data_IF_752912568240
#
_entry.id   IF_752912568240
#
_cell.length_a   1.000
_cell.length_b   1.000
_cell.length_c   1.000
_cell.angle_alpha   90.00
_cell.angle_beta   90.00
_cell.angle_gamma   90.00
#
_symmetry.space_group_name_H-M   'P 1'
#
loop_
_entity.id
_entity.type
_entity.pdbx_description
1 polymer ?
#
# COMPACT_ATOMS: atom_id res chain seq x y z
N UNK A 1 -8.92 10.94 -9.21
CA UNK A 1 -8.72 10.84 -7.81
C UNK A 1 -8.93 9.10 -7.21
N UNK A 2 -7.53 9.02 -6.76
CA UNK A 2 -7.94 7.39 -6.90
C UNK A 2 -8.62 7.66 -5.13
N UNK A 3 -10.04 7.16 -4.83
CA UNK A 3 -10.38 7.81 -3.43
C UNK A 3 -10.11 6.54 -2.47
N UNK A 4 -9.13 6.04 -2.87
CA UNK A 4 -8.66 4.92 -1.87
C UNK A 4 -7.38 5.33 -1.05
N UNK A 5 -6.68 6.24 -1.47
CA UNK A 5 -5.40 7.10 -1.11
C UNK A 5 -6.31 8.21 -0.01
N UNK A 6 -7.24 8.70 -0.26
CA UNK A 6 -7.86 9.98 0.79
C UNK A 6 -8.36 9.01 1.78
N UNK A 7 -8.74 7.87 1.81
CA UNK A 7 -9.05 6.97 2.54
C UNK A 7 -8.16 6.55 3.39
N UNK A 8 -6.98 5.93 2.79
CA UNK A 8 -5.50 5.70 3.66
C UNK A 8 -5.51 6.69 4.73
N UNK A 9 -5.96 8.00 4.22
CA UNK A 9 -5.23 8.90 4.90
C UNK A 9 -5.79 9.44 6.48
N UNK A 10 -7.15 9.12 6.00
CA UNK A 10 -8.05 9.64 7.11
C UNK A 10 -8.04 8.43 8.19
N UNK A 11 -7.83 7.53 7.86
CA UNK A 11 -7.17 6.46 8.57
C UNK A 11 -6.12 6.32 9.41
N UNK A 12 -5.23 6.53 8.59
CA UNK A 12 -3.90 7.17 9.52
C UNK A 12 -3.82 8.36 10.49
N UNK A 13 -4.84 9.07 10.10
CA UNK A 13 -5.10 10.27 11.75
C UNK A 13 -5.75 9.74 12.88
N UNK A 14 -6.31 8.50 12.40
CA UNK A 14 -7.11 7.89 13.80
C UNK A 14 -6.60 6.70 14.39
N UNK A 15 -5.56 6.63 14.14
CA UNK A 15 -5.39 5.26 14.44
C UNK A 15 -3.74 4.98 15.20
N UNK A 16 -3.34 5.53 16.55
CA UNK A 16 -2.32 5.04 17.27
C UNK A 16 -2.92 4.60 17.97
N UNK A 17 -3.37 3.16 18.47
CA UNK A 17 -3.33 2.09 19.34
C UNK A 17 -2.40 1.13 19.42
N UNK A 18 -1.68 0.88 20.40
CA UNK A 18 -0.67 0.13 20.34
C UNK A 18 -0.91 -1.51 20.58
N UNK A 19 -1.86 -1.96 20.01
CA UNK A 19 -2.52 -2.66 19.55
C UNK A 19 -2.02 -3.14 17.85
N UNK A 20 -2.80 -1.69 17.53
CA UNK A 20 -2.31 -1.57 16.05
C UNK A 20 -0.81 -2.00 15.60
N UNK A 21 -0.07 -1.00 16.74
CA UNK A 21 1.28 -0.91 16.37
C UNK A 21 2.06 -1.98 16.18
N UNK A 22 1.90 -3.44 17.35
CA UNK A 22 2.64 -4.71 16.89
C UNK A 22 1.76 -4.96 15.62
N UNK A 23 0.58 -5.04 14.80
CA UNK A 23 0.35 -5.63 13.65
C UNK A 23 1.05 -4.67 12.71
N UNK A 24 1.29 -3.57 12.82
CA UNK A 24 1.83 -2.54 11.25
C UNK A 24 3.53 -3.06 11.52
N UNK A 25 4.04 -3.19 12.86
CA UNK A 25 5.86 -3.82 12.69
C UNK A 25 5.67 -5.65 12.13
N UNK A 26 4.65 -6.42 12.55
CA UNK A 26 4.67 -7.55 12.16
C UNK A 26 4.58 -7.88 10.39
N UNK A 27 3.66 -6.66 9.45
CA UNK A 27 3.90 -7.06 8.39
C UNK A 27 4.76 -6.20 7.59
N UNK A 28 5.39 -5.20 8.23
CA UNK A 28 6.83 -4.24 7.56
C UNK A 28 7.92 -5.30 7.92
N UNK A 29 7.99 -6.13 8.87
CA UNK A 29 9.10 -7.30 9.18
C UNK A 29 8.71 -8.13 8.28
N UNK A 30 7.30 -8.69 7.61
CA UNK A 30 7.37 -8.96 6.63
C UNK A 30 7.56 -8.78 5.00
N UNK A 31 7.84 -7.67 4.81
CA UNK A 31 8.10 -7.15 3.78
C UNK A 31 10.01 -6.71 3.61
N UNK A 32 10.53 -6.35 4.91
CA UNK A 32 11.67 -6.55 4.93
C UNK A 32 12.49 -7.86 4.51
N UNK A 33 11.43 -8.83 5.43
CA UNK A 33 11.83 -10.26 5.22
C UNK A 33 11.72 -10.61 3.65
N UNK A 34 10.92 -10.32 2.67
CA UNK A 34 10.75 -10.67 1.26
C UNK A 34 11.59 -10.16 0.56
N UNK A 35 12.12 -8.77 1.09
CA UNK A 35 12.84 -7.52 -0.32
C UNK A 35 14.43 -8.31 0.34
N UNK A 36 14.70 -8.59 1.34
CA UNK A 36 16.21 -8.95 1.65
C UNK A 36 16.29 -10.13 1.01
N UNK A 37 15.49 -11.14 0.98
CA UNK A 37 15.57 -12.38 0.61
C UNK A 37 15.73 -12.75 -1.49
N UNK A 38 14.74 -11.60 -1.67
CA UNK A 38 15.03 -11.66 -3.09
C UNK A 38 15.66 -10.86 -3.51
N UNK A 39 16.50 -9.89 -3.00
CA UNK A 39 17.74 -8.65 -3.99
C UNK A 39 19.14 -8.98 -2.67
N UNK A 40 19.08 -9.74 -1.84
CA UNK A 40 19.93 -9.42 -0.63
C UNK A 40 19.89 -8.50 0.33
N UNK A 41 20.23 -8.82 1.58
CA UNK A 41 19.89 -8.17 2.79
C UNK A 41 21.12 -6.54 3.11
N UNK A 42 21.48 -6.25 1.85
CA UNK A 42 22.37 -5.18 1.51
C UNK A 42 21.32 -4.40 0.88
N UNK A 43 20.93 -2.75 1.67
CA UNK A 43 19.98 -2.10 1.03
C UNK A 43 20.37 -0.94 0.23
N UNK A 44 21.90 -0.74 0.18
CA UNK A 44 22.85 -0.34 -1.13
C UNK A 44 22.92 -1.11 -2.30
N UNK A 45 22.54 -2.08 -2.18
CA UNK A 45 22.25 -2.83 -3.89
C UNK A 45 20.67 -3.66 -3.66
N UNK A 46 19.85 -3.41 -2.95
CA UNK A 46 18.69 -3.62 -3.00
C UNK A 46 17.94 -2.76 -2.73
N UNK A 47 17.10 -1.82 -3.71
CA UNK A 47 15.91 -0.84 -3.97
C UNK A 47 14.81 -1.27 -2.91
N UNK A 48 14.58 -2.30 -2.60
CA UNK A 48 13.15 -2.94 -2.49
C UNK A 48 13.38 -3.08 -0.93
N UNK A 49 14.17 -3.13 -0.72
CA UNK A 49 14.89 -3.60 1.12
C UNK A 49 15.10 -1.94 1.35
N UNK A 50 15.66 -1.21 0.50
CA UNK A 50 15.99 0.55 1.13
C UNK A 50 14.49 1.00 1.35
N UNK A 51 13.47 0.69 0.76
CA UNK A 51 12.02 1.74 0.82
C UNK A 51 10.99 0.75 1.76
N UNK A 52 11.42 -0.64 2.05
CA UNK A 52 10.38 -1.48 3.57
C UNK A 52 11.29 -0.74 4.57
N UNK A 53 12.84 -0.79 4.48
CA UNK A 53 13.52 0.25 5.67
C UNK A 53 12.79 1.47 5.87
N UNK A 54 12.45 2.49 5.10
CA UNK A 54 12.00 3.85 5.52
C UNK A 54 10.68 3.69 5.73
N UNK A 55 9.69 2.69 5.25
CA UNK A 55 8.70 2.33 5.57
C UNK A 55 8.80 2.22 7.27
N UNK A 56 9.85 1.30 7.27
CA UNK A 56 9.67 0.55 9.04
C UNK A 56 9.93 1.75 9.74
N UNK A 57 11.57 2.57 9.23
CA UNK A 57 11.36 3.86 10.17
C UNK A 57 10.55 5.22 10.38
N UNK A 58 9.42 5.14 9.10
CA UNK A 58 8.35 6.02 8.67
C UNK A 58 7.27 5.32 10.17
N UNK A 59 6.81 4.47 10.65
CA UNK A 59 6.10 3.51 11.64
C UNK A 59 7.14 3.66 12.90
N UNK A 60 8.48 4.29 13.12
CA UNK A 60 8.93 4.10 14.33
C UNK A 60 9.55 2.68 14.58
N UNK A 61 9.76 1.94 14.26
CA UNK A 61 10.16 0.41 14.29
C UNK A 61 11.84 0.62 14.74
N UNK A 62 11.73 0.00 15.94
CA UNK A 62 13.43 0.08 16.40
C UNK A 62 13.94 -1.04 14.95
N UNK A 63 15.75 -0.03 14.98
CA UNK A 63 16.47 -1.07 14.17
C UNK A 63 17.24 -2.48 14.64
N UNK A 64 16.75 -2.78 15.84
CA UNK A 64 17.82 -3.61 15.90
C UNK A 64 16.61 -5.10 15.96
N UNK A 65 15.09 -4.49 14.94
CA UNK A 65 13.91 -5.07 14.68
C UNK A 65 14.40 -5.63 13.41
N UNK A 66 13.98 -4.20 12.66
CA UNK A 66 14.34 -4.15 11.39
C UNK A 66 15.94 -5.50 10.70
N UNK A 67 16.86 -4.74 11.72
CA UNK A 67 18.21 -5.60 11.62
C UNK A 67 17.91 -7.58 11.56
N UNK A 68 16.71 -7.65 12.67
CA UNK A 68 16.53 -9.40 13.26
C UNK A 68 15.78 -10.03 11.87
N UNK A 69 15.07 -8.65 11.43
CA UNK A 69 13.96 -8.87 10.27
C UNK A 69 15.26 -9.41 8.80
N UNK A 70 16.31 -8.77 8.35
CA UNK A 70 16.90 -8.97 7.36
C UNK A 70 17.75 -10.44 7.59
N UNK A 71 18.40 -10.18 8.77
CA UNK A 71 19.31 -11.47 9.24
C UNK A 71 18.46 -12.96 9.37
N UNK A 72 16.82 -12.81 9.51
CA UNK A 72 16.48 -14.31 9.32
C UNK A 72 16.35 -14.18 8.06
N UNK A 73 15.82 -13.62 7.02
CA UNK A 73 15.44 -13.68 5.57
C UNK A 73 16.56 -13.98 5.20
N UNK A 74 17.82 -14.22 5.44
CA UNK A 74 19.16 -14.06 4.57
C UNK A 74 19.73 -15.29 5.51
N UNK A 75 19.85 -15.98 6.40
CA UNK A 75 19.91 -16.45 7.56
C UNK A 75 20.58 -18.01 6.65
N UNK A 76 20.35 -18.68 5.64
CA UNK A 76 20.04 -19.37 5.10
C UNK A 76 19.19 -20.52 5.00
N UNK A 77 19.37 -21.85 5.39
CA UNK A 77 18.05 -23.05 5.71
C UNK A 77 17.11 -23.05 6.53
N UNK A 78 17.40 -22.42 7.60
CA UNK A 78 16.41 -21.82 8.73
C UNK A 78 15.38 -20.49 8.19
N UNK A 79 15.80 -20.12 7.72
CA UNK A 79 15.28 -18.39 7.07
C UNK A 79 13.72 -18.48 7.57
N UNK A 80 13.27 -17.70 7.52
CA UNK A 80 11.71 -17.57 7.34
C UNK A 80 11.00 -17.53 6.10
N UNK A 81 10.34 -18.45 5.72
CA UNK A 81 10.44 -18.22 3.77
C UNK A 81 8.44 -18.03 4.32
N UNK A 82 8.86 -16.86 3.97
CA UNK A 82 7.08 -15.80 3.22
C UNK A 82 6.84 -16.35 1.60
N UNK A 83 5.45 -16.31 0.95
CA UNK A 83 5.40 -16.86 -0.32
C UNK A 83 4.51 -15.38 -0.41
N UNK A 84 4.33 -14.87 -1.58
CA UNK A 84 3.72 -13.30 -1.82
C UNK A 84 2.86 -13.86 -2.71
N UNK A 85 1.84 -13.54 -2.58
CA UNK A 85 0.12 -13.87 -2.97
C UNK A 85 -0.45 -13.22 -3.12
N UNK A 86 -1.26 -12.57 -4.48
CA UNK A 86 -2.25 -11.55 -4.65
C UNK A 86 -3.51 -12.32 -4.65
N UNK A 87 -4.46 -12.35 -3.95
CA UNK A 87 -5.87 -13.12 -4.34
C UNK A 87 -6.89 -11.43 -4.74
N UNK A 88 -7.89 -12.20 -5.57
CA UNK A 88 -8.62 -11.44 -6.29
C UNK A 88 -10.29 -11.66 -5.82
N UNK A 89 -11.00 -10.39 -5.86
CA UNK A 89 -12.36 -10.70 -5.29
C UNK A 89 -13.15 -9.51 -6.02
N UNK A 90 -14.47 -9.81 -5.46
CA UNK A 90 -15.52 -9.07 -5.54
C UNK A 90 -15.77 -8.41 -4.44
N UNK A 91 -15.98 -6.97 -4.27
CA UNK A 91 -16.83 -6.48 -3.33
C UNK A 91 -18.35 -6.26 -3.84
N UNK A 92 -19.07 -5.42 -2.86
CA UNK A 92 -20.56 -5.29 -2.69
C UNK A 92 -20.21 -4.29 -4.36
N UNK A 93 -21.51 -4.42 -4.85
CA UNK A 93 -21.63 -3.85 -6.40
C UNK A 93 -20.75 -3.71 -7.47
N UNK A 94 -19.99 -5.04 -7.01
CA UNK A 94 -18.70 -5.38 -8.36
C UNK A 94 -17.95 -4.71 -8.16
N UNK A 95 -17.01 -4.08 -6.88
CA UNK A 95 -16.18 -3.33 -7.15
C UNK A 95 -15.14 -4.56 -6.74
N UNK A 96 -14.16 -3.96 -7.92
CA UNK A 96 -13.04 -5.38 -7.96
C UNK A 96 -11.88 -5.09 -6.79
N UNK A 97 -11.16 -5.89 -6.12
CA UNK A 97 -10.27 -6.24 -4.61
C UNK A 97 -8.99 -6.32 -5.27
N UNK A 98 -8.04 -6.51 -5.23
CA UNK A 98 -6.93 -6.86 -5.45
C UNK A 98 -6.19 -7.19 -3.33
N UNK A 99 -5.50 -8.13 -3.19
CA UNK A 99 -5.85 -8.67 -1.73
C UNK A 99 -3.90 -9.06 -1.81
N UNK A 100 -3.49 -7.90 -1.60
CA UNK A 100 -1.45 -8.54 -1.66
C UNK A 100 -1.09 -9.01 0.01
N UNK A 101 -1.20 -10.19 -0.51
CA UNK A 101 0.06 -10.73 0.72
C UNK A 101 0.98 -11.36 0.97
N UNK A 102 1.45 -11.63 2.26
CA UNK A 102 3.06 -12.48 2.87
C UNK A 102 2.54 -13.48 3.53
N UNK A 103 1.87 -14.51 3.00
CA UNK A 103 2.07 -15.80 4.19
C UNK A 103 3.50 -17.35 4.26
N UNK A 104 3.33 -17.25 5.13
CA UNK A 104 3.79 -18.81 5.80
C UNK A 104 2.82 -20.16 5.57
N UNK A 105 1.85 -19.70 5.08
CA UNK A 105 1.06 -20.78 5.14
C UNK A 105 -0.24 -20.62 4.13
N UNK A 106 -0.10 -20.55 3.41
CA UNK A 106 -1.01 -20.44 1.60
C UNK A 106 -2.79 -20.46 2.30
N UNK A 107 -2.46 -22.28 2.29
CA UNK A 107 -4.11 -22.69 2.73
C UNK A 107 -4.76 -22.21 4.07
N UNK A 108 -4.76 -21.17 5.29
CA UNK A 108 -4.92 -20.57 6.11
C UNK A 108 -5.39 -19.73 5.29
N UNK A 109 -4.31 -18.67 4.80
CA UNK A 109 -4.31 -17.56 4.41
C UNK A 109 -5.66 -17.36 3.23
N UNK A 110 -5.82 -18.20 2.57
CA UNK A 110 -6.65 -18.54 1.60
C UNK A 110 -8.27 -18.48 1.73
N UNK A 111 -8.04 -19.48 2.79
CA UNK A 111 -9.60 -19.37 3.43
C UNK A 111 -9.98 -18.53 4.36
N UNK A 112 -9.08 -18.10 5.12
CA UNK A 112 -9.27 -16.66 5.98
C UNK A 112 -9.81 -15.24 5.68
N UNK A 113 -8.96 -15.40 4.60
CA UNK A 113 -9.26 -14.04 2.83
C UNK A 113 -10.98 -14.52 2.45
N UNK A 114 -11.17 -15.69 2.26
CA UNK A 114 -12.44 -15.82 1.55
C UNK A 114 -13.65 -15.84 2.93
N UNK A 115 -13.30 -16.00 3.85
CA UNK A 115 -13.83 -16.10 4.77
C UNK A 115 -14.40 -14.58 4.94
N UNK A 116 -13.52 -13.40 5.64
CA UNK A 116 -13.85 -12.79 5.38
C UNK A 116 -13.97 -11.66 3.96
N UNK A 117 -14.04 -11.58 2.52
CA UNK A 117 -15.22 -11.65 1.66
C UNK A 117 -16.27 -11.67 2.18
N UNK A 118 -16.75 -13.42 2.61
CA UNK A 118 -18.41 -13.72 2.48
C UNK A 118 -18.85 -13.09 3.50
N UNK A 119 -17.95 -12.95 4.87
CA UNK A 119 -18.58 -12.36 5.92
C UNK A 119 -19.21 -10.73 5.58
N UNK A 120 -18.41 -10.26 4.40
CA UNK A 120 -18.89 -8.72 4.54
C UNK A 120 -19.31 -8.09 2.87
N UNK A 121 -20.16 -9.45 2.32
CA UNK A 121 -21.26 -9.40 1.02
C UNK A 121 -20.44 -9.12 -0.14
N UNK A 122 -18.95 -9.64 -0.15
CA UNK A 122 -18.13 -9.91 -1.39
C UNK A 122 -17.99 -11.09 -1.88
N UNK A 123 -17.08 -11.52 -2.42
CA UNK A 123 -16.96 -12.62 -3.24
C UNK A 123 -15.05 -12.86 -3.73
N UNK A 124 -14.43 -14.11 -2.83
CA UNK A 124 -13.38 -14.45 -3.25
C UNK A 124 -13.55 -14.94 -4.73
N UNK A 125 -12.75 -14.92 -5.71
CA UNK A 125 -12.71 -14.95 -7.16
C UNK A 125 -11.59 -15.90 -7.60
N UNK A 126 -11.17 -16.11 -8.43
CA UNK A 126 -10.06 -17.21 -9.05
C UNK A 126 -9.11 -16.00 -9.94
N UNK A 127 -7.37 -16.71 -9.82
CA UNK A 127 -6.66 -15.63 -10.14
C UNK A 127 -7.09 -14.89 -11.67
N UNK A 128 -6.92 -13.96 -11.97
CA UNK A 128 -7.29 -13.30 -13.05
C UNK A 128 -8.74 -12.62 -13.46
N UNK A 129 -9.20 -12.74 -12.22
CA UNK A 129 -10.48 -12.38 -12.24
C UNK A 129 -10.67 -10.38 -12.34
N UNK A 130 -9.34 -10.03 -11.67
CA UNK A 130 -9.64 -8.44 -11.49
C UNK A 130 -8.43 -7.89 -11.81
N UNK A 131 -7.35 -8.51 -12.01
CA UNK A 131 -5.41 -8.22 -11.68
C UNK A 131 -5.82 -7.23 -12.94
N UNK A 132 -6.63 -7.58 -13.90
CA UNK A 132 -6.55 -6.60 -15.27
C UNK A 132 -6.75 -5.47 -15.21
N UNK A 133 -7.68 -4.90 -14.21
CA UNK A 133 -8.00 -3.59 -13.98
C UNK A 133 -7.38 -2.55 -13.36
N UNK A 134 -5.65 -3.36 -12.72
CA UNK A 134 -4.83 -2.53 -12.10
C UNK A 134 -3.40 -2.64 -12.73
N UNK A 135 -2.81 -1.63 -12.59
CA UNK A 135 -2.08 -1.13 -12.60
C UNK A 135 -0.80 -1.45 -12.25
N UNK A 136 0.83 -1.98 -11.86
CA UNK A 136 1.40 -1.42 -11.05
C UNK A 136 2.46 -0.13 -11.30
N UNK A 137 2.57 0.65 -9.99
CA UNK A 137 3.23 1.87 -9.86
C UNK A 137 3.76 2.11 -9.10
N UNK A 138 5.04 3.04 -9.43
CA UNK A 138 5.70 4.35 -8.40
C UNK A 138 4.73 5.04 -7.66
N UNK A 139 4.82 5.38 -6.35
CA UNK A 139 3.79 6.27 -5.72
C UNK A 139 4.50 7.28 -4.92
N UNK A 140 5.00 8.28 -5.42
CA UNK A 140 5.37 9.40 -4.42
C UNK A 140 4.47 9.80 -3.59
N UNK A 141 4.43 10.04 -1.76
CA UNK A 141 3.52 11.63 -1.46
C UNK A 141 4.32 12.27 -0.69
N UNK A 142 3.88 13.45 -1.23
CA UNK A 142 4.83 14.77 -0.97
C UNK A 142 3.57 15.59 -0.09
N UNK A 143 4.23 16.15 1.18
CA UNK A 143 3.26 16.96 2.14
C UNK A 143 3.05 18.52 1.63
N UNK A 144 1.97 18.95 1.74
CA UNK A 144 1.68 20.39 1.20
C UNK A 144 2.37 21.26 1.70
N UNK A 145 2.26 20.85 3.64
CA UNK A 145 3.33 22.15 4.10
C UNK A 145 4.47 22.40 3.27
N UNK A 146 4.73 23.44 3.38
CA UNK A 146 5.92 24.32 2.98
C UNK A 146 6.39 24.18 1.58
N UNK A 147 5.43 23.35 0.60
CA UNK A 147 6.07 23.65 -0.47
C UNK A 147 4.68 23.83 -1.42
N UNK A 148 5.43 24.21 -2.89
CA UNK A 148 4.44 24.57 -4.00
C UNK A 148 4.24 23.57 -4.71
N UNK A 149 2.59 23.18 -4.65
CA UNK A 149 2.43 22.23 -5.67
C UNK A 149 1.99 22.28 -6.96
N UNK A 150 2.64 23.54 -7.56
CA UNK A 150 2.51 23.57 -8.83
C UNK A 150 4.18 23.56 -9.41
N UNK A 151 4.80 23.83 -8.50
CA UNK A 151 6.53 23.91 -8.46
C UNK A 151 6.79 22.23 -8.72
N UNK A 152 6.10 22.10 -7.78
CA UNK A 152 6.43 20.33 -7.25
C UNK A 152 5.74 19.12 -8.20
N UNK A 153 4.88 19.72 -9.04
CA UNK A 153 4.72 18.68 -10.31
C UNK A 153 5.11 19.31 -11.61
N UNK A 154 5.40 19.71 -12.02
CA UNK A 154 6.91 20.49 -12.83
C UNK A 154 8.23 20.13 -12.52
N UNK A 155 8.50 19.65 -11.32
CA UNK A 155 9.69 19.12 -11.20
C UNK A 155 9.45 17.53 -11.49
N UNK A 156 8.58 16.95 -10.61
CA UNK A 156 8.30 15.65 -10.61
C UNK A 156 8.05 15.43 -12.35
N UNK A 157 7.36 15.76 -13.35
CA UNK A 157 7.53 15.79 -14.50
C UNK A 157 8.46 15.97 -15.32
N UNK A 158 9.47 16.55 -15.36
CA UNK A 158 11.01 16.89 -15.40
C UNK A 158 11.59 15.51 -15.23
N UNK A 159 11.33 15.06 -13.51
CA UNK A 159 12.05 14.43 -13.42
C UNK A 159 11.53 12.71 -14.06
N UNK A 160 10.43 12.44 -14.62
CA UNK A 160 9.80 11.32 -15.33
C UNK A 160 8.69 10.78 -14.74
N UNK A 161 8.36 11.79 -13.79
CA UNK A 161 6.79 10.98 -13.74
C UNK A 161 5.81 11.09 -14.74
N UNK A 162 4.70 10.50 -14.91
CA UNK A 162 3.76 10.06 -15.52
C UNK A 162 2.54 10.49 -15.37
N UNK A 163 2.42 11.04 -14.07
CA UNK A 163 1.36 11.83 -13.34
C UNK A 163 1.20 12.50 -11.97
N UNK A 164 0.85 13.48 -11.83
CA UNK A 164 0.56 14.12 -10.79
C UNK A 164 -0.79 14.82 -9.99
N UNK A 165 -0.94 14.02 -9.23
CA UNK A 165 -2.32 14.76 -8.18
C UNK A 165 -1.99 16.08 -7.49
N UNK A 166 -2.27 16.84 -7.70
CA UNK A 166 -1.57 18.56 -6.91
C UNK A 166 -2.92 18.72 -6.69
N UNK A 167 -4.25 17.94 -6.29
CA UNK A 167 -5.32 17.81 -5.70
C UNK A 167 -5.12 17.46 -4.55
N UNK A 168 -4.40 15.92 -4.09
CA UNK A 168 -4.49 15.05 -3.20
C UNK A 168 -3.47 16.00 -2.36
N UNK A 169 -4.03 15.67 -0.92
CA UNK A 169 -3.30 16.33 0.22
C UNK A 169 -3.05 15.04 1.40
N UNK A 170 -1.55 14.78 0.82
CA UNK A 170 -0.33 15.04 0.81
C UNK A 170 -0.26 14.93 -0.98
N UNK A 171 0.22 15.71 -1.75
CA UNK A 171 0.77 15.17 -3.12
C UNK A 171 0.59 14.30 -3.95
N UNK A 172 0.72 13.34 -4.64
CA UNK A 172 0.59 12.26 -4.82
C UNK A 172 1.45 12.28 -6.49
N UNK A 173 2.60 11.93 -6.42
CA UNK A 173 3.23 12.06 -7.62
C UNK A 173 3.46 10.40 -8.48
N UNK A 174 2.88 9.69 -9.43
CA UNK A 174 2.91 8.61 -9.62
C UNK A 174 3.78 8.55 -11.12
N UNK A 175 4.81 7.47 -11.02
CA UNK A 175 5.82 7.00 -11.96
C UNK A 175 5.98 5.67 -12.46
N UNK A 176 6.20 4.96 -13.52
CA UNK A 176 6.55 3.74 -13.69
C UNK A 176 7.00 3.04 -12.64
N UNK A 177 7.06 1.87 -12.36
CA UNK A 177 7.18 1.32 -11.40
C UNK A 177 9.34 1.26 -11.48
N UNK A 178 10.01 1.13 -12.41
CA UNK A 178 11.07 1.08 -12.82
C UNK A 178 12.03 2.28 -12.11
N UNK A 179 11.07 3.31 -12.71
CA UNK A 179 11.46 4.76 -12.32
C UNK A 179 11.38 5.87 -11.28
N UNK A 180 10.51 4.72 -10.40
CA UNK A 180 10.24 5.41 -8.86
C UNK A 180 11.52 5.85 -8.21
N UNK A 181 12.55 5.14 -8.41
CA UNK A 181 13.67 5.56 -7.57
C UNK A 181 14.72 6.67 -8.23
N UNK A 182 14.89 6.85 -9.93
CA UNK A 182 15.41 8.37 -10.24
C UNK A 182 14.14 9.34 -10.26
N UNK A 183 13.23 9.07 -10.26
CA UNK A 183 12.23 10.20 -9.99
C UNK A 183 12.40 10.89 -8.33
N UNK A 184 12.09 9.58 -7.25
CA UNK A 184 12.49 10.05 -6.09
C UNK A 184 13.49 10.68 -5.71
N UNK A 185 14.76 10.42 -6.08
CA UNK A 185 16.39 11.02 -5.97
C UNK A 185 16.69 12.29 -6.81
N UNK A 186 16.02 12.72 -8.00
CA UNK A 186 16.07 14.06 -8.67
C UNK A 186 14.87 15.15 -7.70
N UNK A 187 13.60 14.76 -7.24
CA UNK A 187 12.59 15.68 -6.37
C UNK A 187 13.36 15.75 -4.94
N UNK A 188 14.46 14.64 -4.58
CA UNK A 188 15.18 15.12 -3.19
C UNK A 188 16.33 15.94 -3.80
N UNK A 189 17.11 16.00 -4.88
CA UNK A 189 18.14 16.79 -4.79
C UNK A 189 17.43 17.73 -5.11
N UNK A 190 16.40 18.08 -5.67
CA UNK A 190 15.58 19.88 -6.02
C UNK A 190 14.94 20.29 -4.72
N UNK A 191 15.10 19.65 -3.35
CA UNK A 191 14.92 20.20 -2.36
C UNK A 191 13.30 19.64 -1.69
N UNK A 192 12.70 18.89 -2.53
CA UNK A 192 11.18 18.12 -2.19
C UNK A 192 11.75 17.46 -1.07
N UNK A 193 10.32 17.86 0.06
CA UNK A 193 10.47 17.09 1.40
C UNK A 193 9.30 15.79 0.61
N UNK A 194 10.10 14.63 0.64
CA UNK A 194 9.00 13.33 0.28
C UNK A 194 8.38 12.82 1.66
N UNK A 195 7.62 12.38 1.39
CA UNK A 195 7.19 11.50 2.74
C UNK A 195 7.00 10.24 2.74
N UNK A 196 6.41 9.59 1.45
CA UNK A 196 6.69 7.98 1.38
C UNK A 196 6.60 8.05 -0.18
N UNK A 197 7.66 6.70 -0.81
CA UNK A 197 7.72 6.11 -2.07
C UNK A 197 7.97 4.87 -1.99
N UNK A 198 6.76 4.36 -2.63
CA UNK A 198 6.42 2.91 -2.40
C UNK A 198 6.29 2.52 -3.89
N UNK A 199 6.04 0.77 -4.21
CA UNK A 199 5.52 0.51 -5.09
C UNK A 199 3.70 -0.12 -5.36
N UNK A 200 2.81 0.13 -5.80
CA UNK A 200 1.47 0.21 -5.78
C UNK A 200 0.82 -0.49 -6.83
N UNK A 201 -0.18 -0.94 -6.35
CA UNK A 201 -1.40 -1.69 -7.68
C UNK A 201 -2.15 -0.24 -7.45
N UNK A 202 -2.42 0.61 -9.26
CA UNK A 202 -3.68 1.52 -9.37
C UNK A 202 -4.64 1.17 -9.75
N UNK A 203 -5.47 1.56 -9.93
CA UNK A 203 -7.16 0.82 -10.31
C UNK A 203 -7.30 1.43 -12.03
N UNK A 204 -6.68 1.06 -12.98
CA UNK A 204 -6.59 1.80 -14.12
C UNK A 204 -8.49 2.41 -14.38
N UNK A 205 -9.57 2.21 -14.04
CA UNK A 205 -10.56 2.65 -13.82
C UNK A 205 -11.49 2.31 -12.58
N UNK A 206 -11.85 3.39 -12.45
CA UNK A 206 -12.58 3.62 -10.93
C UNK A 206 -14.36 3.65 -11.05
N UNK A 207 -15.11 3.01 -10.13
CA UNK A 207 -16.35 3.00 -10.96
C UNK A 207 -17.44 3.74 -9.48
N UNK A 208 -18.48 3.89 -9.46
CA UNK A 208 -19.31 4.62 -8.88
C UNK A 208 -19.78 3.83 -8.29
N UNK A 209 -19.95 4.26 -7.16
CA UNK A 209 -20.83 2.99 -5.95
C UNK A 209 -21.93 4.06 -5.00
N UNK A 210 -23.40 3.57 -4.39
CA UNK A 210 -23.85 4.31 -3.91
C UNK A 210 -23.17 4.47 -2.32
N UNK A 211 -23.54 4.95 -1.71
CA UNK A 211 -23.03 5.59 -0.17
C UNK A 211 -23.21 4.06 0.68
N UNK A 212 -23.89 3.19 0.45
CA UNK A 212 -24.39 1.99 1.52
C UNK A 212 -23.48 0.89 0.80
N UNK A 213 -23.01 1.13 -0.25
CA UNK A 213 -22.01 0.15 -0.83
C UNK A 213 -20.43 0.51 -0.77
N UNK A 214 -20.36 1.76 -0.82
CA UNK A 214 -18.59 2.51 -0.69
C UNK A 214 -18.85 2.10 1.51
N UNK A 215 -19.26 2.06 2.10
CA UNK A 215 -19.15 1.79 3.32
C UNK A 215 -19.12 0.28 3.62
N UNK A 216 -20.38 -0.55 3.32
CA UNK A 216 -19.97 -1.84 3.24
C UNK A 216 -18.58 -2.51 2.49
N UNK A 217 -17.74 -1.68 1.28
CA UNK A 217 -16.78 -1.94 1.03
C UNK A 217 -15.78 -1.42 1.87
N UNK A 218 -15.52 -0.10 2.28
CA UNK A 218 -14.47 -0.18 3.24
C UNK A 218 -14.57 -1.44 4.28
N UNK A 219 -15.79 -1.54 4.96
CA UNK A 219 -15.37 -2.44 6.19
C UNK A 219 -14.96 -3.56 5.26
N UNK A 220 -15.24 -4.19 4.68
CA UNK A 220 -14.62 -4.85 3.85
C UNK A 220 -13.37 -5.12 3.88
N UNK A 221 -12.40 -4.07 3.38
CA UNK A 221 -11.20 -3.31 3.50
C UNK A 221 -10.40 -3.54 4.29
N UNK A 222 -11.48 -2.84 5.40
CA UNK A 222 -10.59 -2.65 6.72
C UNK A 222 -10.68 -3.89 7.95
N UNK A 223 -11.03 -5.13 7.60
CA UNK A 223 -11.01 -6.51 7.90
C UNK A 223 -9.97 -6.87 6.87
N UNK A 224 -9.78 -7.16 5.63
CA UNK A 224 -8.56 -7.36 4.93
C UNK A 224 -7.60 -6.94 5.46
N UNK A 225 -7.29 -5.60 5.70
CA UNK A 225 -6.21 -4.78 5.95
C UNK A 225 -5.69 -5.32 8.11
N UNK A 226 -6.87 -5.52 8.28
CA UNK A 226 -6.49 -6.11 10.15
C UNK A 226 -5.84 -7.49 9.91
N UNK A 227 -5.94 -8.62 8.53
CA UNK A 227 -5.14 -9.73 8.79
C UNK A 227 -3.60 -9.16 8.28
N UNK A 228 -3.29 -9.91 9.23
CA UNK A 228 -1.90 -10.26 9.55
C UNK A 228 -0.54 -10.34 8.55
N UNK A 229 -0.81 -11.41 7.45
CA UNK A 229 -0.98 -12.00 6.60
C UNK A 229 -1.36 -10.41 4.98
N UNK A 230 -2.06 -9.97 5.25
CA UNK A 230 -2.18 -9.08 4.04
C UNK A 230 -1.48 -7.99 4.28
N UNK A 231 -0.81 -7.69 3.38
CA UNK A 231 0.28 -6.62 3.47
C UNK A 231 -0.33 -5.10 2.43
N UNK A 232 -1.19 -5.22 1.49
CA UNK A 232 -2.05 -4.06 0.92
C UNK A 232 -3.63 -4.83 0.07
N UNK A 233 -4.38 -3.79 0.54
CA UNK A 233 -5.74 -3.81 -0.30
C UNK A 233 -5.46 -2.36 -1.78
N UNK A 234 -6.06 -2.92 -2.45
CA UNK A 234 -6.86 -2.01 -3.96
C UNK A 234 -8.08 -2.28 -4.18
N UNK A 235 -8.69 -1.08 -4.57
CA UNK A 235 -9.88 -1.65 -4.72
C UNK A 235 -10.40 -0.46 -6.05
N UNK A 236 -11.17 -0.67 -6.64
CA UNK A 236 -11.14 -0.02 -8.16
C UNK A 236 -12.45 1.03 -8.15
N UNK A 237 -12.91 1.29 -6.38
CA UNK A 237 -14.13 2.60 -6.96
C UNK A 237 -13.94 3.98 -6.19
N UNK A 238 -14.95 4.61 -6.73
CA UNK A 238 -14.99 5.96 -5.87
C UNK A 238 -15.68 6.22 -4.45
N UNK A 239 -15.41 6.63 -3.70
CA UNK A 239 -16.10 6.89 -2.53
C UNK A 239 -16.66 7.98 -2.82
N UNK A 240 -17.96 8.19 -2.30
CA UNK A 240 -18.51 9.26 -2.35
C UNK A 240 -18.42 10.43 -1.63
N UNK A 241 -18.27 11.42 -1.65
CA UNK A 241 -18.39 12.73 -0.85
C UNK A 241 -18.61 12.85 0.67
N UNK A 242 -19.86 12.91 0.93
CA UNK A 242 -20.99 11.64 2.10
C UNK A 242 -19.85 10.74 3.17
N UNK A 243 -19.65 10.09 2.32
CA UNK A 243 -19.26 8.98 3.20
C UNK A 243 -17.54 9.61 3.55
N UNK A 244 -16.78 10.43 2.64
CA UNK A 244 -15.58 10.86 3.36
C UNK A 244 -15.67 11.94 4.29
N UNK A 245 -17.02 12.54 4.14
CA UNK A 245 -17.13 13.37 5.13
C UNK A 245 -17.63 12.81 6.45
N UNK A 246 -18.15 12.37 6.47
CA UNK A 246 -18.99 11.38 7.75
C UNK A 246 -17.28 10.44 8.03
N UNK A 247 -16.40 10.21 7.37
CA UNK A 247 -15.82 9.38 7.82
C UNK A 247 -14.26 10.31 8.65
N UNK A 248 -14.30 11.68 7.75
CA UNK A 248 -13.41 12.91 8.56
C UNK A 248 -13.93 13.43 10.12
N UNK A 249 -15.11 13.06 10.16
CA UNK A 249 -16.06 13.72 11.63
C UNK A 249 -16.11 12.59 12.81
N UNK A 250 -15.69 11.70 12.52
CA UNK A 250 -15.74 10.63 13.46
C UNK A 250 -14.52 10.50 14.17
#
# INVERSE_FOLDING_TARGET
MSGHSKWAQIKRQKGANDAKRGAVFTKVAREIAIAARAGGGDPDGNFKLRLAIEKARGVNMPMENIKRAIDRATGGAEAEQFEEITYEGYGPGGVAILVETATDNRNRTAADVRAIFTKHGGQLAGGGAVAWQFEARGQITIPREGQDADEVALLAIDAGAEDVDTDADPLEVYTAPTDLEAVRRQLESAGVRIETAELTMQAKNTIEVDASRARANLRLIEHLEDHDDVQRVTANFEIPDEVMAEAASA
#
